data_IF_483766983576
#
_entry.id   IF_483766983576
#
_cell.length_a   1.000
_cell.length_b   1.000
_cell.length_c   1.000
_cell.angle_alpha   90.00
_cell.angle_beta   90.00
_cell.angle_gamma   90.00
#
_symmetry.space_group_name_H-M   'P 1'
#
loop_
_entity.id
_entity.type
_entity.pdbx_description
1 polymer ?
#
# COMPACT_ATOMS: atom_id res chain seq x y z
N UNK A 1 26.16 -8.69 17.99
CA UNK A 1 25.15 -8.57 18.99
C UNK A 1 24.44 -8.28 17.87
N UNK A 2 22.79 -8.75 18.52
CA UNK A 2 21.61 -9.52 17.75
C UNK A 2 20.86 -8.00 18.13
N UNK A 3 20.03 -7.56 17.49
CA UNK A 3 18.96 -6.53 17.42
C UNK A 3 17.70 -7.36 17.34
N UNK A 4 16.83 -7.43 18.56
CA UNK A 4 14.85 -7.55 18.06
C UNK A 4 14.54 -6.27 17.89
N UNK A 5 13.94 -6.67 16.59
CA UNK A 5 12.43 -5.09 16.39
C UNK A 5 11.45 -5.61 16.83
N UNK A 6 10.88 -5.07 18.03
CA UNK A 6 9.63 -5.38 18.01
C UNK A 6 8.10 -4.41 17.54
N UNK A 7 7.21 -4.85 16.23
CA UNK A 7 6.60 -4.14 15.46
C UNK A 7 5.67 -3.93 16.33
N UNK A 8 5.44 -2.93 16.84
CA UNK A 8 4.36 -2.39 17.54
C UNK A 8 2.47 -2.01 17.05
N UNK A 9 1.69 -2.57 17.15
CA UNK A 9 0.53 -3.19 16.83
C UNK A 9 -0.42 -1.17 16.03
N UNK A 10 -0.26 -1.00 15.13
CA UNK A 10 -1.00 0.46 15.07
C UNK A 10 -2.83 -0.09 14.41
N UNK A 11 -3.02 1.55 14.89
CA UNK A 11 -4.74 1.32 15.17
C UNK A 11 -5.47 0.83 13.55
N UNK A 12 -4.75 0.81 12.79
CA UNK A 12 -5.30 0.32 10.80
C UNK A 12 -4.75 -0.72 10.83
N UNK A 13 -3.64 -2.19 11.71
CA UNK A 13 -3.38 -3.22 11.47
C UNK A 13 -4.87 -4.04 11.16
N UNK A 14 -5.73 -3.86 11.71
CA UNK A 14 -7.26 -4.38 11.82
C UNK A 14 -7.89 -4.66 10.52
N UNK A 15 -7.86 -2.76 10.41
CA UNK A 15 -8.44 -2.57 8.73
C UNK A 15 -7.48 -2.84 7.55
N UNK A 16 -6.50 -3.22 7.66
CA UNK A 16 -5.60 -3.85 6.66
C UNK A 16 -5.39 -5.13 6.59
N UNK A 17 -5.77 -6.09 7.63
CA UNK A 17 -6.17 -7.37 7.69
C UNK A 17 -7.05 -7.46 7.22
N UNK A 18 -8.45 -6.47 7.33
CA UNK A 18 -9.75 -6.83 6.47
C UNK A 18 -9.84 -6.43 5.25
N UNK A 19 -9.07 -5.84 4.72
CA UNK A 19 -9.11 -5.25 2.80
C UNK A 19 -8.27 -6.10 2.22
N UNK A 20 -6.85 -6.89 2.79
CA UNK A 20 -6.74 -8.14 2.76
C UNK A 20 -7.06 -8.62 2.43
N UNK A 21 -7.68 -9.54 3.36
CA UNK A 21 -8.84 -10.71 2.92
C UNK A 21 -9.79 -10.52 1.83
N UNK A 22 -10.73 -9.65 1.50
CA UNK A 22 -11.55 -9.12 0.63
C UNK A 22 -10.51 -8.89 -0.66
N UNK A 23 -9.53 -9.08 -0.60
CA UNK A 23 -8.55 -8.58 -2.15
C UNK A 23 -8.79 -10.59 -2.32
N UNK A 24 -8.03 -11.04 -1.14
CA UNK A 24 -7.62 -12.56 -1.86
C UNK A 24 -9.20 -13.11 -1.60
N UNK A 25 -9.74 -12.90 -0.87
CA UNK A 25 -10.94 -13.80 -1.60
C UNK A 25 -11.65 -13.14 -2.54
N UNK A 26 -11.64 -11.87 -3.30
CA UNK A 26 -12.02 -11.54 -4.76
C UNK A 26 -11.45 -12.17 -5.94
N UNK A 27 -9.81 -12.26 -5.74
CA UNK A 27 -8.68 -13.07 -6.32
C UNK A 27 -9.37 -14.46 -6.65
N UNK A 28 -9.47 -14.87 -5.39
CA UNK A 28 -9.57 -16.54 -5.44
C UNK A 28 -10.96 -16.72 -6.10
N UNK A 29 -12.05 -16.08 -5.96
CA UNK A 29 -13.11 -16.01 -6.54
C UNK A 29 -13.34 -15.98 -8.00
N UNK A 30 -12.35 -14.99 -8.74
CA UNK A 30 -12.20 -14.93 -10.09
C UNK A 30 -11.43 -16.37 -10.24
N UNK A 31 -10.18 -16.97 -9.52
CA UNK A 31 -9.47 -17.64 -10.02
C UNK A 31 -10.12 -19.09 -9.85
N UNK A 32 -10.90 -19.73 -8.96
CA UNK A 32 -12.37 -20.76 -9.12
C UNK A 32 -13.38 -20.72 -10.35
N UNK A 33 -13.17 -19.72 -11.29
CA UNK A 33 -14.48 -19.51 -12.25
C UNK A 33 -13.88 -20.41 -13.25
N UNK A 34 -14.65 -21.51 -13.31
CA UNK A 34 -14.31 -22.53 -14.41
C UNK A 34 -15.19 -22.01 -15.80
N UNK A 35 -13.46 -22.05 -16.78
CA UNK A 35 -14.11 -21.80 -18.36
C UNK A 35 -15.05 -22.55 -18.78
N UNK A 36 -16.10 -22.72 -19.53
CA UNK A 36 -16.52 -21.19 -20.33
C UNK A 36 -16.90 -20.55 -19.11
N UNK A 37 -17.16 -18.96 -19.15
CA UNK A 37 -17.59 -18.03 -18.31
C UNK A 37 -18.17 -16.89 -19.33
N UNK A 38 -19.35 -16.34 -18.59
CA UNK A 38 -19.96 -14.82 -19.95
C UNK A 38 -19.50 -13.56 -19.24
N UNK A 39 -19.12 -13.02 -19.87
CA UNK A 39 -18.91 -11.57 -19.07
C UNK A 39 -19.58 -10.95 -18.09
N UNK A 40 -20.76 -11.38 -17.72
CA UNK A 40 -21.27 -10.47 -16.86
C UNK A 40 -20.89 -11.41 -15.54
N UNK A 41 -20.57 -13.05 -15.75
CA UNK A 41 -20.23 -13.54 -14.39
C UNK A 41 -18.48 -13.05 -14.29
N UNK A 42 -17.51 -12.59 -15.30
CA UNK A 42 -16.28 -11.65 -14.49
C UNK A 42 -16.40 -10.72 -14.42
N UNK A 43 -17.38 -9.86 -15.06
CA UNK A 43 -17.50 -8.43 -14.58
C UNK A 43 -17.50 -8.20 -13.03
N UNK A 44 -19.07 -8.97 -12.56
CA UNK A 44 -18.92 -8.87 -11.54
C UNK A 44 -17.93 -9.39 -10.11
N UNK A 45 -17.28 -10.31 -10.76
CA UNK A 45 -16.14 -10.38 -10.06
C UNK A 45 -14.81 -9.67 -9.87
N UNK A 46 -14.43 -9.35 -11.16
CA UNK A 46 -13.68 -8.11 -11.51
C UNK A 46 -14.19 -6.93 -10.38
N UNK A 47 -15.46 -5.96 -10.57
CA UNK A 47 -16.00 -5.00 -10.22
C UNK A 47 -15.56 -5.32 -8.05
N UNK A 48 -15.57 -6.60 -7.85
CA UNK A 48 -15.65 -7.05 -6.53
C UNK A 48 -14.25 -6.74 -5.91
N UNK A 49 -13.29 -7.46 -6.80
CA UNK A 49 -11.81 -7.06 -6.75
C UNK A 49 -11.54 -5.75 -6.79
N UNK A 50 -11.84 -5.12 -7.48
CA UNK A 50 -11.84 -3.43 -7.87
C UNK A 50 -11.96 -3.00 -6.93
N UNK A 51 -13.26 -2.94 -6.15
CA UNK A 51 -13.62 -2.51 -5.15
C UNK A 51 -12.47 -2.43 -3.93
N UNK A 52 -12.37 -4.02 -3.71
CA UNK A 52 -11.28 -4.52 -2.72
C UNK A 52 -9.79 -3.67 -2.62
N UNK A 53 -9.28 -4.22 -3.81
CA UNK A 53 -8.06 -2.85 -4.16
C UNK A 53 -7.97 -1.64 -3.95
N UNK A 54 -8.90 -0.88 -4.23
CA UNK A 54 -9.28 0.35 -3.87
C UNK A 54 -9.33 0.89 -2.51
N UNK A 55 -9.87 0.06 -1.79
CA UNK A 55 -9.91 0.08 -0.24
C UNK A 55 -8.80 0.26 0.47
N UNK A 56 -7.87 -0.93 0.28
CA UNK A 56 -6.41 -1.31 0.35
C UNK A 56 -5.32 -0.19 -0.02
N UNK A 57 -6.15 0.41 -0.88
CA UNK A 57 -5.24 1.34 -1.76
C UNK A 57 -5.33 2.49 -1.03
N UNK A 58 -6.47 3.09 -0.57
CA UNK A 58 -6.61 4.36 0.22
C UNK A 58 -6.09 4.36 1.65
N UNK A 59 -5.69 3.44 2.20
CA UNK A 59 -4.76 2.89 3.27
C UNK A 59 -3.08 3.40 3.34
N UNK A 60 -2.58 4.38 4.39
CA UNK A 60 -1.28 4.82 4.23
C UNK A 60 -0.58 3.02 4.41
N UNK A 61 0.58 3.07 3.31
CA UNK A 61 1.79 2.05 3.69
C UNK A 61 2.34 1.66 4.73
N UNK A 62 2.57 0.85 5.79
CA UNK A 62 3.04 0.44 7.36
C UNK A 62 4.47 0.19 6.57
N UNK A 63 4.75 -0.16 5.59
CA UNK A 63 6.08 -1.17 5.46
C UNK A 63 6.39 -1.46 4.09
N UNK A 64 7.82 -2.05 3.77
CA UNK A 64 8.06 -1.57 1.92
C UNK A 64 7.32 -2.91 1.56
N UNK A 65 6.77 -3.97 2.69
CA UNK A 65 6.02 -4.79 1.68
C UNK A 65 4.46 -4.87 1.37
N UNK A 66 3.84 -3.71 2.20
CA UNK A 66 2.68 -3.00 1.82
C UNK A 66 3.05 -2.21 0.54
N UNK A 67 4.24 -1.44 0.70
CA UNK A 67 3.85 -0.82 -0.50
C UNK A 67 4.02 -1.57 -1.74
N UNK A 68 4.97 -2.82 -1.41
CA UNK A 68 5.29 -3.71 -2.70
C UNK A 68 3.39 -4.29 -3.44
N UNK A 69 2.91 -4.75 -2.16
CA UNK A 69 1.33 -5.52 -2.46
C UNK A 69 0.62 -4.51 -3.10
N UNK A 70 0.74 -3.37 -2.55
CA UNK A 70 -0.01 -1.78 -3.48
C UNK A 70 0.28 -2.11 -5.03
N UNK A 71 1.80 -1.91 -5.03
CA UNK A 71 2.25 -2.04 -6.36
C UNK A 71 1.52 -3.21 -7.30
N UNK A 72 1.55 -4.47 -6.64
CA UNK A 72 1.36 -5.50 -7.50
C UNK A 72 -0.70 -5.32 -7.73
N UNK A 73 -1.05 -4.67 -6.72
CA UNK A 73 -2.69 -4.90 -7.19
C UNK A 73 -2.95 -3.68 -7.99
N UNK A 74 -1.96 -2.61 -8.03
CA UNK A 74 -2.32 -1.38 -9.29
C UNK A 74 -1.84 -1.93 -10.30
N UNK A 75 -0.90 -2.98 -10.25
CA UNK A 75 -0.31 -3.25 -11.51
C UNK A 75 0.84 -2.66 -12.19
N UNK A 76 1.98 -3.12 -12.68
CA UNK A 76 3.36 -2.19 -13.17
C UNK A 76 3.00 -2.02 -14.71
N UNK A 77 1.96 -3.64 -14.97
CA UNK A 77 2.01 -3.82 -16.16
C UNK A 77 1.11 -4.11 -16.66
N UNK A 78 0.31 -3.22 -17.70
CA UNK A 78 -0.77 -3.36 -18.85
C UNK A 78 -2.34 -3.95 -17.84
N UNK A 79 -3.09 -3.73 -17.68
CA UNK A 79 -4.95 -3.94 -16.90
C UNK A 79 -4.90 -3.33 -15.55
N UNK A 80 -4.27 -2.86 -14.37
CA UNK A 80 -4.33 -2.55 -12.91
C UNK A 80 -5.40 -1.42 -13.12
N UNK A 81 -6.08 -1.28 -12.00
CA UNK A 81 -7.57 -0.27 -11.64
C UNK A 81 -6.20 0.98 -11.44
N UNK A 82 -5.21 1.29 -11.62
CA UNK A 82 -4.27 2.39 -11.64
C UNK A 82 -4.27 3.54 -13.18
N UNK A 83 -4.71 2.63 -14.54
CA UNK A 83 -4.80 2.78 -15.66
C UNK A 83 -5.15 4.32 -16.08
N UNK A 84 -6.71 4.75 -14.94
CA UNK A 84 -6.97 6.06 -14.74
C UNK A 84 -6.28 6.92 -13.58
N UNK A 85 -4.97 6.55 -12.86
CA UNK A 85 -4.43 7.70 -11.84
C UNK A 85 -3.46 8.04 -12.61
N UNK A 86 -2.90 9.01 -12.50
CA UNK A 86 -1.59 9.83 -12.95
C UNK A 86 -0.91 9.40 -12.17
N UNK A 87 0.10 8.78 -12.79
CA UNK A 87 1.69 7.93 -11.99
C UNK A 87 2.68 9.17 -11.89
N UNK A 88 2.56 10.19 -12.53
CA UNK A 88 3.39 10.95 -12.56
C UNK A 88 3.12 12.11 -11.27
N UNK A 89 2.07 12.20 -10.92
CA UNK A 89 1.02 13.38 -9.96
C UNK A 89 1.85 12.31 -8.67
N UNK A 90 0.89 11.44 -8.64
CA UNK A 90 1.07 10.59 -7.59
C UNK A 90 2.54 10.50 -7.19
N UNK A 91 3.32 9.97 -7.60
CA UNK A 91 5.39 9.83 -7.33
C UNK A 91 5.62 11.56 -6.83
N UNK A 92 5.11 12.82 -7.65
CA UNK A 92 5.13 13.87 -7.42
C UNK A 92 5.29 14.30 -6.12
N UNK A 93 4.11 13.71 -5.57
CA UNK A 93 3.21 14.04 -4.57
C UNK A 93 3.84 13.23 -3.14
N UNK A 94 4.45 11.96 -3.67
CA UNK A 94 5.01 11.12 -2.44
C UNK A 94 6.78 12.07 -2.07
N UNK A 95 7.34 12.26 -3.58
CA UNK A 95 8.67 13.50 -3.82
C UNK A 95 8.28 14.25 -2.92
N UNK A 96 7.35 15.11 -2.71
CA UNK A 96 7.06 16.26 -1.83
C UNK A 96 6.66 15.84 -0.37
N UNK A 97 6.33 14.83 -0.14
CA UNK A 97 6.17 14.46 1.21
C UNK A 97 7.07 14.21 1.64
N UNK A 98 8.24 13.43 1.27
CA UNK A 98 9.27 13.14 1.31
C UNK A 98 10.56 14.21 1.89
N UNK A 99 10.52 15.18 0.69
CA UNK A 99 11.24 16.44 1.00
C UNK A 99 10.92 17.24 2.20
N UNK A 100 9.31 17.37 2.49
CA UNK A 100 8.99 17.99 3.76
C UNK A 100 9.01 17.35 5.00
N UNK A 101 9.49 15.66 4.90
CA UNK A 101 9.77 15.12 6.09
C UNK A 101 11.28 15.51 6.47
N UNK A 102 12.51 15.38 5.37
CA UNK A 102 13.40 15.50 5.47
C UNK A 102 13.83 17.11 5.67
N UNK A 103 13.08 18.16 5.63
CA UNK A 103 13.29 19.40 5.63
C UNK A 103 12.52 19.92 7.32
N UNK A 104 11.62 18.83 7.56
CA UNK A 104 11.51 18.81 9.22
C UNK A 104 12.65 18.41 9.92
N UNK A 105 13.03 17.01 9.76
CA UNK A 105 13.84 16.09 10.10
C UNK A 105 15.21 17.40 10.18
N UNK A 106 15.37 17.92 9.31
CA UNK A 106 16.82 18.72 9.23
C UNK A 106 16.81 20.08 10.67
N UNK A 107 15.13 21.09 10.21
CA UNK A 107 15.04 21.75 11.03
C UNK A 107 15.04 21.51 13.04
N UNK A 108 14.67 19.77 13.31
CA UNK A 108 14.62 19.39 14.24
C UNK A 108 15.89 18.80 14.65
N UNK A 109 16.87 18.54 13.89
CA UNK A 109 18.39 18.11 14.30
C UNK A 109 19.32 19.25 14.38
N UNK A 110 18.63 20.84 13.98
CA UNK A 110 19.48 21.68 14.47
C UNK A 110 18.86 22.80 15.65
N UNK A 111 17.77 22.13 16.27
CA UNK A 111 16.94 22.93 17.35
C UNK A 111 17.28 21.82 18.58
N UNK A 112 17.59 20.86 18.10
CA UNK A 112 18.13 19.39 19.06
C UNK A 112 19.25 18.45 18.93
N UNK A 113 20.37 18.69 19.17
CA UNK A 113 21.31 18.53 17.84
C UNK A 113 22.01 17.13 18.50
N UNK A 114 21.51 16.54 19.65
CA UNK A 114 21.51 15.23 20.70
C UNK A 114 19.92 14.56 20.34
N UNK A 115 18.85 15.03 19.52
CA UNK A 115 18.17 14.36 19.31
C UNK A 115 17.79 13.01 18.86
N UNK A 116 19.27 12.83 18.40
CA UNK A 116 19.44 11.27 17.87
C UNK A 116 20.77 10.85 18.03
N UNK A 117 21.09 11.09 19.21
CA UNK A 117 22.52 10.11 20.12
C UNK A 117 21.92 9.16 20.62
N UNK A 118 20.48 8.58 20.74
CA UNK A 118 20.73 7.21 21.03
C UNK A 118 19.93 6.63 19.68
N UNK A 119 19.53 7.32 18.60
CA UNK A 119 19.16 6.85 17.50
C UNK A 119 20.52 5.89 16.57
N UNK A 120 21.47 5.62 16.63
CA UNK A 120 22.24 4.96 16.49
C UNK A 120 21.66 3.67 15.39
N UNK A 121 22.25 4.52 14.14
CA UNK A 121 21.91 3.23 12.28
C UNK A 121 23.02 1.96 12.75
#
# INVERSE_FOLDING_TARGET
>A
MSWIVLKQPHPLDGIWSVAMAAVEEAQAAIDALASPYTNGEIDALVDKHSAAAQALLALPARDVADCITKLDLTGPLDGGQIMWADRNAITNEMLTLIDAAVHRGEKIKKIMPDFLEGVTL
#
